data_IF_937977034738
#
_entry.id   IF_937977034738
#
_cell.length_a   1.000
_cell.length_b   1.000
_cell.length_c   1.000
_cell.angle_alpha   90.00
_cell.angle_beta   90.00
_cell.angle_gamma   90.00
#
_symmetry.space_group_name_H-M   'P 1'
#
loop_
_entity.id
_entity.type
_entity.pdbx_description
1 polymer ?
#
# COMPACT_ATOMS: atom_id res chain seq x y z
N UNK A 1 6.25 -18.05 4.44
CA UNK A 1 7.07 -16.88 3.94
C UNK A 1 7.80 -17.10 3.08
N UNK A 2 8.00 -16.16 1.93
CA UNK A 2 8.42 -16.38 0.87
C UNK A 2 9.13 -14.86 0.07
N UNK A 3 10.72 -15.28 0.00
CA UNK A 3 11.25 -13.81 -0.88
C UNK A 3 11.25 -13.65 -2.02
N UNK A 4 10.46 -12.44 -2.57
CA UNK A 4 10.44 -12.07 -4.04
C UNK A 4 11.99 -10.88 -3.89
N UNK A 5 12.40 -11.51 -5.16
CA UNK A 5 13.72 -10.67 -5.71
C UNK A 5 13.16 -9.89 -7.08
N UNK A 6 13.53 -8.89 -7.05
CA UNK A 6 13.08 -7.73 -8.67
C UNK A 6 14.38 -7.44 -9.24
N UNK A 7 14.50 -7.24 -10.11
CA UNK A 7 15.46 -6.97 -11.09
C UNK A 7 15.78 -5.25 -11.41
N UNK A 8 14.12 -4.90 -11.01
CA UNK A 8 14.13 -3.31 -11.10
C UNK A 8 14.08 -3.31 -9.99
N UNK A 9 13.81 -1.76 -9.52
CA UNK A 9 13.62 -1.06 -8.32
C UNK A 9 12.64 -1.12 -7.75
N UNK A 10 12.25 -1.38 -6.52
CA UNK A 10 10.64 -1.56 -5.88
C UNK A 10 10.29 -0.41 -6.34
N UNK A 11 8.82 0.27 -6.25
CA UNK A 11 7.80 0.93 -5.91
C UNK A 11 8.22 1.59 -4.91
N UNK A 12 8.15 2.74 -4.93
CA UNK A 12 8.62 3.60 -3.81
C UNK A 12 7.26 3.44 -3.03
N UNK A 13 6.17 3.24 -3.53
CA UNK A 13 5.08 2.82 -2.47
C UNK A 13 4.70 1.83 -1.85
N UNK A 14 5.30 0.47 -2.19
CA UNK A 14 5.54 -0.53 -1.84
C UNK A 14 6.00 -0.60 -0.09
N UNK A 15 5.00 -1.47 0.77
CA UNK A 15 4.75 -0.88 2.29
C UNK A 15 4.65 -2.44 3.23
N UNK A 16 4.94 -2.40 4.34
CA UNK A 16 4.54 -3.68 5.09
C UNK A 16 2.86 -3.66 5.32
N UNK A 17 2.56 -4.85 5.10
CA UNK A 17 0.66 -4.85 5.38
C UNK A 17 0.06 -4.86 3.77
N UNK A 18 1.11 -4.69 2.74
CA UNK A 18 0.50 -4.63 1.60
C UNK A 18 -0.06 -5.45 0.99
N UNK A 19 -0.81 -5.85 -0.03
CA UNK A 19 -1.24 -7.25 -0.41
C UNK A 19 -0.44 -7.37 -1.78
N UNK A 20 0.16 -8.48 -2.00
CA UNK A 20 0.53 -9.23 -3.14
C UNK A 20 0.16 -9.84 -3.77
N UNK A 21 -0.25 -9.75 -5.41
CA UNK A 21 -0.65 -10.40 -6.40
C UNK A 21 -0.05 -10.80 -7.56
N UNK A 22 -0.26 -12.21 -8.10
CA UNK A 22 0.83 -12.81 -8.99
C UNK A 22 0.23 -12.61 -10.30
N UNK A 23 0.69 -12.49 -11.33
CA UNK A 23 -0.21 -12.72 -12.68
C UNK A 23 0.93 -13.14 -13.81
N UNK A 24 0.80 -15.16 -14.04
CA UNK A 24 1.12 -15.14 -15.13
C UNK A 24 0.69 -15.08 -16.26
N UNK A 25 2.24 -14.38 -17.23
CA UNK A 25 2.73 -14.04 -18.06
C UNK A 25 3.37 -15.22 -19.13
N UNK A 26 2.59 -15.25 -19.92
CA UNK A 26 2.78 -16.21 -21.39
C UNK A 26 3.44 -15.65 -22.26
N UNK A 27 4.67 -15.72 -22.77
CA UNK A 27 5.49 -15.06 -24.41
C UNK A 27 4.91 -15.71 -25.02
N UNK A 28 3.84 -15.38 -25.77
CA UNK A 28 4.17 -15.68 -27.46
C UNK A 28 4.70 -15.12 -27.95
N UNK A 29 5.59 -15.69 -28.93
CA UNK A 29 6.74 -15.15 -29.69
C UNK A 29 6.28 -15.27 -30.90
N UNK A 30 5.29 -14.38 -31.63
CA UNK A 30 5.00 -14.17 -32.71
C UNK A 30 6.58 -13.63 -33.62
N UNK A 31 6.79 -13.75 -34.58
CA UNK A 31 8.11 -13.82 -35.82
C UNK A 31 8.51 -12.25 -35.68
N UNK A 32 7.95 -10.98 -35.18
CA UNK A 32 8.15 -9.52 -35.48
C UNK A 32 7.83 -8.99 -34.03
N UNK A 33 7.03 -8.92 -33.22
CA UNK A 33 6.99 -8.49 -31.87
C UNK A 33 6.68 -9.58 -30.64
N UNK A 34 7.97 -9.51 -29.39
CA UNK A 34 7.42 -10.33 -28.36
C UNK A 34 6.24 -9.47 -27.73
N UNK A 35 5.09 -10.33 -28.14
CA UNK A 35 4.09 -10.06 -27.46
C UNK A 35 3.77 -10.51 -26.21
N UNK A 36 3.70 -9.53 -25.24
CA UNK A 36 3.83 -10.45 -23.76
C UNK A 36 2.17 -10.42 -23.53
N UNK A 37 1.59 -11.54 -23.35
CA UNK A 37 0.32 -11.56 -22.76
C UNK A 37 -0.25 -12.26 -21.49
N UNK A 38 -1.07 -11.44 -20.51
CA UNK A 38 -1.39 -11.97 -19.35
C UNK A 38 -2.04 -13.32 -19.23
N UNK A 39 -1.69 -14.16 -18.94
CA UNK A 39 -2.26 -16.01 -19.24
C UNK A 39 -2.92 -15.87 -17.79
N UNK A 40 -4.20 -15.71 -17.27
CA UNK A 40 -4.89 -15.99 -16.14
C UNK A 40 -5.77 -14.36 -15.44
N UNK A 41 -6.42 -14.77 -14.15
CA UNK A 41 -6.43 -13.89 -13.84
C UNK A 41 -5.47 -13.76 -12.57
N UNK A 42 -5.72 -12.42 -11.67
CA UNK A 42 -4.75 -12.19 -10.66
C UNK A 42 -4.76 -13.01 -9.57
N UNK A 43 -3.36 -13.91 -8.79
CA UNK A 43 -3.34 -14.72 -7.61
C UNK A 43 -3.16 -14.12 -6.81
N UNK A 44 -3.71 -13.99 -5.63
CA UNK A 44 -3.47 -13.74 -4.63
C UNK A 44 -2.27 -14.19 -4.01
N UNK A 45 -0.93 -14.28 -3.48
CA UNK A 45 0.04 -14.76 -3.19
C UNK A 45 -0.11 -14.40 -1.32
N UNK A 46 -0.34 -13.32 -0.64
CA UNK A 46 -0.29 -12.82 0.37
C UNK A 46 0.50 -11.79 0.69
N UNK A 47 0.58 -10.86 2.59
CA UNK A 47 0.94 -9.96 2.95
C UNK A 47 2.71 -9.54 3.30
N UNK A 48 2.77 -8.17 2.21
CA UNK A 48 4.22 -7.93 2.43
C UNK A 48 4.59 -7.98 4.02
N UNK A 49 5.69 -8.48 4.40
CA UNK A 49 6.37 -8.49 5.93
C UNK A 49 7.03 -7.64 6.08
N UNK A 50 8.06 -7.54 4.95
CA UNK A 50 9.28 -6.76 5.26
C UNK A 50 9.50 -5.96 3.55
N UNK A 51 10.16 -4.81 3.26
CA UNK A 51 10.71 -4.39 2.10
C UNK A 51 12.41 -4.14 2.60
N UNK A 52 13.25 -4.53 1.58
CA UNK A 52 14.57 -4.56 1.24
C UNK A 52 14.90 -3.77 0.07
N UNK A 53 14.81 -2.18 -0.26
CA UNK A 53 15.13 -1.22 -1.21
C UNK A 53 16.60 -1.83 -2.00
N UNK A 54 17.43 -2.27 -0.59
CA UNK A 54 18.55 -2.16 -1.07
C UNK A 54 18.97 -3.49 -1.69
N UNK A 55 18.60 -4.49 -1.65
CA UNK A 55 18.41 -5.61 -2.39
C UNK A 55 17.09 -6.01 -3.00
N UNK A 56 16.61 -5.23 -3.51
CA UNK A 56 15.59 -5.47 -4.16
C UNK A 56 14.26 -6.34 -4.04
N UNK A 57 14.40 -6.63 -2.57
CA UNK A 57 13.61 -7.31 -2.20
C UNK A 57 12.05 -7.49 -1.44
N UNK A 58 11.69 -8.52 -1.04
CA UNK A 58 10.30 -8.27 -0.29
C UNK A 58 10.15 -9.66 0.39
N UNK A 59 9.78 -9.87 1.41
CA UNK A 59 9.42 -10.82 1.96
C UNK A 59 7.74 -10.69 2.33
N UNK A 60 7.25 -12.07 1.92
CA UNK A 60 5.81 -12.00 2.14
C UNK A 60 5.10 -13.34 2.71
N UNK A 61 4.45 -12.95 3.66
CA UNK A 61 3.59 -14.13 4.21
C UNK A 61 2.71 -14.50 3.74
N UNK A 62 2.97 -16.00 2.92
CA UNK A 62 1.69 -16.63 1.87
C UNK A 62 1.25 -17.80 3.21
N UNK A 63 1.26 -17.62 3.87
CA UNK A 63 0.38 -18.71 5.01
C UNK A 63 -1.17 -19.56 4.60
N UNK A 64 -1.56 -18.24 4.41
CA UNK A 64 -3.20 -18.14 4.10
C UNK A 64 -2.88 -19.12 3.07
N UNK A 65 -2.65 -18.53 2.08
CA UNK A 65 -2.92 -19.43 0.54
C UNK A 65 -1.44 -20.26 -0.21
N UNK A 66 -0.22 -20.23 0.40
CA UNK A 66 0.70 -21.55 0.11
C UNK A 66 1.00 -21.35 -1.64
N UNK A 67 0.61 -19.82 -1.95
CA UNK A 67 0.94 -19.32 -3.39
C UNK A 67 2.74 -19.24 -3.30
N UNK A 68 3.28 -19.52 -4.42
CA UNK A 68 4.38 -19.42 -5.18
C UNK A 68 3.98 -18.55 -6.08
N UNK A 69 4.89 -17.39 -6.70
CA UNK A 69 5.01 -17.04 -8.18
C UNK A 69 6.28 -17.85 -8.95
N UNK A 70 5.77 -18.06 -9.65
CA UNK A 70 6.87 -18.43 -10.97
C UNK A 70 8.04 -17.17 -11.44
N UNK A 71 9.04 -17.46 -11.93
CA UNK A 71 10.09 -16.40 -11.89
C UNK A 71 9.67 -16.21 -13.63
N UNK A 72 9.57 -14.88 -13.64
CA UNK A 72 8.86 -13.70 -14.70
C UNK A 72 7.39 -13.84 -14.99
N UNK A 73 6.64 -13.75 -13.80
CA UNK A 73 5.52 -13.36 -13.47
C UNK A 73 5.25 -11.84 -13.16
N UNK A 74 4.35 -11.47 -13.43
CA UNK A 74 4.20 -10.49 -12.86
C UNK A 74 3.24 -9.82 -11.78
N UNK A 75 4.36 -8.74 -10.86
CA UNK A 75 3.81 -8.39 -9.72
C UNK A 75 3.32 -7.30 -9.23
N UNK A 76 2.30 -7.65 -8.71
CA UNK A 76 0.91 -6.60 -8.76
C UNK A 76 1.18 -6.03 -6.87
N UNK A 77 0.74 -4.93 -6.49
CA UNK A 77 0.71 -4.64 -4.82
C UNK A 77 -0.63 -3.67 -4.84
N UNK A 78 -1.23 -3.92 -3.55
CA UNK A 78 -2.72 -2.91 -3.35
C UNK A 78 -2.42 -2.44 -2.15
N UNK A 79 -2.83 -2.07 -1.85
CA UNK A 79 -3.10 -1.22 -0.07
C UNK A 79 -4.06 -1.45 0.41
N UNK A 80 -4.08 -2.21 1.53
CA UNK A 80 -4.41 -2.78 2.72
C UNK A 80 -6.17 -1.85 2.38
N UNK A 81 -7.46 -1.75 2.21
CA UNK A 81 -8.45 -0.88 2.23
C UNK A 81 -9.00 -0.97 3.77
N UNK A 82 -8.47 -1.68 4.75
CA UNK A 82 -9.31 -1.93 5.86
C UNK A 82 -8.41 -1.00 6.73
N UNK A 83 -7.32 -0.39 6.38
CA UNK A 83 -6.51 0.46 7.27
C UNK A 83 -7.08 1.89 7.00
N UNK A 84 -7.65 2.18 5.67
CA UNK A 84 -8.39 3.10 5.04
C UNK A 84 -9.70 3.19 5.61
N UNK A 85 -10.46 1.91 5.61
CA UNK A 85 -11.71 2.02 5.73
C UNK A 85 -12.00 2.77 7.80
N UNK A 86 -11.01 2.59 8.53
CA UNK A 86 -11.01 3.29 10.32
C UNK A 86 -10.33 4.58 9.71
N UNK A 87 -10.06 5.78 8.56
CA UNK A 87 -10.40 6.78 8.23
C UNK A 87 -11.50 7.22 8.76
N UNK A 88 -11.43 8.25 9.86
CA UNK A 88 -12.63 9.40 9.99
C UNK A 88 -13.37 9.16 8.57
N UNK A 89 -14.44 8.93 9.06
CA UNK A 89 -15.31 9.89 7.83
C UNK A 89 -16.25 10.88 8.24
N UNK A 90 -15.00 12.17 7.85
CA UNK A 90 -15.08 13.51 8.48
C UNK A 90 -14.33 13.53 9.68
N UNK A 91 -13.53 14.73 9.01
CA UNK A 91 -12.57 15.43 10.30
C UNK A 91 -13.55 16.51 10.85
N UNK A 92 -13.20 16.68 12.33
CA UNK A 92 -13.85 17.62 12.80
C UNK A 92 -12.97 18.07 14.11
N UNK A 93 -12.45 19.20 14.09
CA UNK A 93 -12.46 19.42 15.22
C UNK A 93 -12.89 19.92 16.28
N UNK A 94 -13.00 19.37 17.53
CA UNK A 94 -13.61 20.17 18.67
C UNK A 94 -12.88 20.82 19.87
N UNK A 95 -12.86 22.27 19.51
CA UNK A 95 -11.74 22.68 20.76
C UNK A 95 -12.47 24.05 21.33
N UNK A 96 -12.30 23.58 22.69
CA UNK A 96 -13.24 23.91 23.79
C UNK A 96 -12.03 25.13 24.63
N UNK A 97 -12.49 26.40 24.48
CA UNK A 97 -12.07 27.79 25.45
C UNK A 97 -12.67 28.29 26.84
N UNK A 98 -11.95 27.87 27.45
CA UNK A 98 -12.19 27.65 29.15
C UNK A 98 -11.05 29.36 29.65
N UNK A 99 -12.64 30.26 30.08
CA UNK A 99 -11.70 31.59 30.99
C UNK A 99 -11.49 31.17 32.34
N UNK A 100 -10.88 30.58 33.00
CA UNK A 100 -10.85 30.35 34.58
C UNK A 100 -10.35 31.84 35.10
N UNK A 101 -10.41 32.99 34.50
CA UNK A 101 -9.96 34.24 34.88
C UNK A 101 -10.85 34.61 36.04
N UNK A 102 -11.12 35.79 37.02
CA UNK A 102 -12.41 36.61 37.74
C UNK A 102 -12.35 37.57 36.06
N UNK A 103 -11.77 38.17 35.52
CA UNK A 103 -11.96 39.22 34.66
C UNK A 103 -12.43 38.74 33.03
N UNK A 104 -13.28 39.91 32.58
CA UNK A 104 -13.98 39.62 31.43
C UNK A 104 -12.89 39.38 30.29
N UNK A 105 -13.22 38.27 29.28
CA UNK A 105 -12.02 37.62 28.39
C UNK A 105 -12.92 37.64 26.66
N UNK A 106 -12.56 38.16 26.04
CA UNK A 106 -13.11 38.41 24.94
C UNK A 106 -12.36 37.50 23.71
N UNK A 107 -12.69 36.26 22.78
CA UNK A 107 -12.09 35.94 22.26
C UNK A 107 -12.89 36.06 21.07
N UNK A 108 -11.77 37.23 19.87
CA UNK A 108 -11.94 37.50 18.60
C UNK A 108 -11.71 36.80 17.28
N UNK A 109 -10.99 35.76 17.12
CA UNK A 109 -11.07 35.07 16.08
C UNK A 109 -10.16 33.92 16.41
N UNK A 110 -10.92 32.32 15.80
CA UNK A 110 -9.84 31.43 16.07
C UNK A 110 -9.50 30.74 14.48
N UNK A 111 -8.62 30.58 14.27
CA UNK A 111 -8.24 29.49 12.75
C UNK A 111 -7.48 28.30 13.59
N UNK A 112 -7.90 27.60 12.59
CA UNK A 112 -7.40 26.33 12.26
C UNK A 112 -7.09 25.75 10.80
N UNK A 113 -5.61 25.18 10.79
CA UNK A 113 -5.34 24.45 9.72
C UNK A 113 -4.90 22.97 9.33
N UNK A 114 -5.71 22.45 9.23
CA UNK A 114 -5.92 20.57 8.96
C UNK A 114 -5.38 20.22 7.80
N UNK A 115 -4.12 19.10 7.85
CA UNK A 115 -3.83 18.32 6.86
C UNK A 115 -3.92 17.50 6.65
N UNK A 116 -4.54 17.13 6.06
CA UNK A 116 -4.76 15.37 5.22
C UNK A 116 -3.61 14.44 5.56
N UNK A 117 -2.91 13.91 6.31
CA UNK A 117 -2.16 12.94 6.14
C UNK A 117 -2.18 11.66 5.01
N UNK A 118 -1.67 11.98 3.81
CA UNK A 118 -1.71 10.68 2.42
C UNK A 118 -0.60 9.61 3.27
N UNK A 119 -1.31 8.42 3.36
CA UNK A 119 -0.09 7.44 3.52
C UNK A 119 -0.03 6.65 2.35
#
# INVERSE_FOLDING_TARGET
>A
MIDLFFTEQLNISVQKGDFVFATPLTSQSSYDVPNITFSGSNVFIGIVDTVDRAQKSIRVDNSSTNSVPASGDYIAFAKDNQTNANSLKGYYAETTFTNNSKQKAELFAVGAEIQQSSK
#
